data_IF_486334404249
#
_entry.id   IF_486334404249
#
_cell.length_a   1.000
_cell.length_b   1.000
_cell.length_c   1.000
_cell.angle_alpha   90.00
_cell.angle_beta   90.00
_cell.angle_gamma   90.00
#
_symmetry.space_group_name_H-M   'P 1'
#
loop_
_entity.id
_entity.type
_entity.pdbx_description
1 polymer ?
#
# COMPACT_ATOMS: atom_id res chain seq x y z
N UNK A 1 -9.57 6.66 22.77
CA UNK A 1 -8.69 6.78 21.85
C UNK A 1 -8.17 8.18 21.64
N UNK A 2 -7.13 8.47 21.96
CA UNK A 2 -6.23 9.72 22.16
C UNK A 2 -6.09 9.86 20.78
N UNK A 3 -6.12 11.06 19.52
CA UNK A 3 -6.40 11.01 17.88
C UNK A 3 -4.39 10.66 18.07
N UNK A 4 -3.66 11.43 18.86
CA UNK A 4 -2.59 10.62 18.65
C UNK A 4 -2.18 9.31 18.31
N UNK A 5 -2.59 8.49 19.22
CA UNK A 5 -2.58 7.13 19.26
C UNK A 5 -3.03 6.32 18.18
N UNK A 6 -4.28 7.16 17.66
CA UNK A 6 -5.10 6.47 16.37
C UNK A 6 -4.44 6.44 15.07
N UNK A 7 -3.58 7.91 15.07
CA UNK A 7 -2.91 8.23 13.80
C UNK A 7 -1.75 7.38 13.91
N UNK A 8 -0.75 7.19 14.83
CA UNK A 8 0.40 6.32 15.03
C UNK A 8 -0.27 4.45 14.47
N UNK A 9 -1.16 4.05 15.22
CA UNK A 9 -1.34 2.79 14.83
C UNK A 9 -1.92 2.69 13.05
N UNK A 10 -2.91 3.54 12.78
CA UNK A 10 -3.13 3.78 11.29
C UNK A 10 -2.02 4.15 10.65
N UNK A 11 -0.94 4.82 10.89
CA UNK A 11 0.28 4.56 10.01
C UNK A 11 0.95 3.44 10.34
N UNK A 12 1.52 3.01 11.32
CA UNK A 12 1.66 1.24 12.14
C UNK A 12 1.56 0.42 10.57
N UNK A 13 -0.20 0.35 10.24
CA UNK A 13 -0.90 -0.79 9.83
C UNK A 13 -0.45 -0.22 7.73
N UNK A 14 -0.11 1.04 7.61
CA UNK A 14 0.45 0.98 6.46
C UNK A 14 1.78 0.79 6.02
N UNK A 15 2.66 0.83 6.67
CA UNK A 15 3.76 0.44 6.85
C UNK A 15 3.76 -0.89 6.30
N UNK A 16 3.35 -1.56 6.95
CA UNK A 16 3.40 -2.87 7.49
C UNK A 16 2.84 -3.82 6.44
N UNK A 17 1.51 -3.20 5.64
CA UNK A 17 0.37 -3.38 4.55
C UNK A 17 1.65 -2.92 3.55
N UNK A 18 2.21 -2.00 3.22
CA UNK A 18 3.45 -1.99 2.07
C UNK A 18 4.87 -2.99 1.89
N UNK A 19 4.98 -3.22 3.15
CA UNK A 19 6.36 -3.87 3.39
C UNK A 19 6.04 -5.54 2.81
N UNK A 20 4.34 -6.34 3.34
CA UNK A 20 4.07 -7.25 3.04
C UNK A 20 3.60 -7.24 1.59
N UNK A 21 3.50 -5.92 1.20
CA UNK A 21 2.76 -6.17 -0.37
C UNK A 21 4.02 -6.42 -1.46
N UNK A 22 5.69 -5.50 -0.65
CA UNK A 22 6.68 -6.08 -1.44
C UNK A 22 6.88 -7.70 -1.61
N UNK A 23 6.70 -7.86 -0.34
CA UNK A 23 7.24 -9.32 -0.62
C UNK A 23 6.27 -10.10 -0.95
N UNK A 24 5.53 -9.94 -1.10
CA UNK A 24 4.61 -10.85 -1.93
C UNK A 24 4.80 -10.64 -3.65
N UNK A 25 5.38 -9.59 -3.97
CA UNK A 25 5.92 -9.15 -5.48
C UNK A 25 7.20 -9.97 -5.56
N UNK A 26 7.73 -10.12 -4.65
CA UNK A 26 9.28 -10.89 -4.70
C UNK A 26 9.26 -12.54 -4.66
N UNK A 27 7.78 -12.62 -3.51
CA UNK A 27 7.23 -14.35 -3.86
C UNK A 27 6.30 -14.29 -4.74
N UNK A 28 5.77 -13.54 -6.03
CA UNK A 28 4.85 -14.00 -6.91
C UNK A 28 3.62 -14.11 -6.83
N UNK A 29 3.47 -13.76 -5.54
CA UNK A 29 1.83 -13.82 -4.53
C UNK A 29 0.95 -12.43 -5.30
N UNK A 30 0.19 -12.48 -5.90
CA UNK A 30 -0.70 -11.98 -6.64
C UNK A 30 -1.89 -11.57 -6.16
N UNK A 31 -2.15 -12.68 -5.28
CA UNK A 31 -3.09 -12.72 -4.24
C UNK A 31 -3.38 -12.01 -3.35
N UNK A 32 -2.15 -12.03 -2.95
CA UNK A 32 -1.22 -11.10 -1.46
C UNK A 32 -1.27 -9.81 -1.95
N UNK A 33 -0.23 -9.38 -2.85
CA UNK A 33 -0.81 -8.13 -3.77
C UNK A 33 -1.79 -7.26 -3.49
N UNK A 34 -3.19 -7.92 -4.51
CA UNK A 34 -4.01 -7.40 -4.51
C UNK A 34 -4.74 -6.84 -3.27
N UNK A 35 -5.12 -8.28 -1.81
CA UNK A 35 -4.91 -8.12 -0.61
C UNK A 35 -4.60 -6.83 -0.46
N UNK A 36 -3.24 -6.79 0.10
CA UNK A 36 -2.46 -5.15 0.75
C UNK A 36 -2.65 -4.07 -0.02
N UNK A 37 -2.98 -4.32 -1.86
CA UNK A 37 -3.30 -2.91 -2.27
C UNK A 37 -4.82 -2.54 -1.67
N UNK A 38 -5.45 -3.42 -1.49
CA UNK A 38 -7.03 -3.21 -1.07
C UNK A 38 -6.38 -2.87 0.49
N UNK A 39 -6.30 -3.06 1.57
CA UNK A 39 -6.13 -2.68 2.79
C UNK A 39 -5.38 -1.64 2.81
N UNK A 40 -4.35 -1.12 2.17
CA UNK A 40 -3.90 0.59 1.94
C UNK A 40 -5.02 1.59 1.32
N UNK A 41 -5.96 1.20 0.19
CA UNK A 41 -6.57 1.73 -0.35
C UNK A 41 -7.22 2.13 0.80
N UNK A 42 -8.41 1.32 1.43
CA UNK A 42 -9.46 1.39 2.31
C UNK A 42 -8.73 2.22 3.57
N UNK A 43 -7.78 2.10 4.23
CA UNK A 43 -6.57 2.39 4.97
C UNK A 43 -6.54 4.22 5.34
N UNK A 44 -5.82 3.97 3.95
CA UNK A 44 -5.10 5.43 3.50
C UNK A 44 -6.13 6.73 3.53
N UNK A 45 -7.40 5.76 2.81
CA UNK A 45 -8.56 6.81 2.64
C UNK A 45 -9.08 7.21 3.81
N UNK A 46 -9.69 6.03 4.85
CA UNK A 46 -9.95 6.78 6.03
C UNK A 46 -9.05 7.57 6.98
N UNK A 47 -8.35 7.46 6.97
CA UNK A 47 -7.08 8.26 7.62
C UNK A 47 -6.12 9.71 7.07
N UNK A 48 -6.85 9.98 6.07
CA UNK A 48 -6.43 11.27 5.07
C UNK A 48 -5.50 11.10 4.39
N UNK A 49 -4.87 9.94 4.00
CA UNK A 49 -3.68 9.69 3.01
C UNK A 49 -4.24 9.48 1.37
N UNK A 50 -4.85 10.73 1.19
CA UNK A 50 -5.65 10.74 -0.15
C UNK A 50 -4.76 10.35 -1.54
N UNK A 51 -3.50 10.66 -1.51
CA UNK A 51 -2.34 10.26 -2.34
C UNK A 51 -2.23 8.54 -2.63
N UNK A 52 -1.66 8.20 -1.39
CA UNK A 52 -1.14 6.85 -1.10
C UNK A 52 -2.41 5.53 -1.33
N UNK A 53 -4.07 6.58 -1.19
CA UNK A 53 -5.59 5.59 -1.27
C UNK A 53 -5.10 5.66 -3.05
N UNK A 54 -5.04 6.63 -3.34
CA UNK A 54 -5.06 6.50 -5.32
C UNK A 54 -4.34 5.62 -5.67
N UNK A 55 -2.99 5.42 -5.47
CA UNK A 55 -1.69 4.63 -5.76
C UNK A 55 -2.65 3.29 -6.15
N UNK A 56 -2.69 2.95 -4.72
CA UNK A 56 -3.22 1.83 -4.17
C UNK A 56 -4.69 1.39 -5.11
N UNK A 57 -5.58 2.07 -5.04
CA UNK A 57 -6.87 1.84 -5.79
C UNK A 57 -6.17 1.85 -7.55
N UNK A 58 -5.51 2.49 -7.91
CA UNK A 58 -4.83 2.29 -9.72
C UNK A 58 -4.23 1.05 -9.66
N UNK A 59 -3.36 0.87 -8.13
CA UNK A 59 -2.83 -0.64 -8.80
C UNK A 59 -3.85 -1.50 -8.66
N UNK A 60 -4.66 -1.58 -7.58
CA UNK A 60 -6.22 -3.03 -7.87
C UNK A 60 -6.91 -2.93 -9.33
N UNK A 61 -6.91 -1.54 -10.16
CA UNK A 61 -7.70 -1.40 -11.02
C UNK A 61 -6.93 -2.27 -12.26
N UNK A 62 -5.36 -1.98 -12.12
CA UNK A 62 -4.56 -2.96 -13.32
C UNK A 62 -4.46 -4.33 -12.93
N UNK A 63 -4.16 -4.51 -12.02
CA UNK A 63 -4.36 -5.98 -11.65
C UNK A 63 -5.64 -6.49 -12.54
N UNK A 64 -6.72 -6.07 -11.61
CA UNK A 64 -8.21 -6.99 -12.12
C UNK A 64 -8.47 -7.40 -11.47
N UNK A 65 -8.80 -8.95 -11.84
CA UNK A 65 -8.92 -10.38 -11.40
C UNK A 65 -8.54 -11.39 -11.85
N UNK A 66 -7.74 -11.27 -13.34
CA UNK A 66 -6.71 -11.97 -13.91
C UNK A 66 -6.11 -12.64 -13.33
N UNK A 67 -5.66 -13.97 -12.75
CA UNK A 67 -4.62 -15.17 -12.16
C UNK A 67 -3.37 -14.67 -12.92
N UNK A 68 -3.46 -14.47 -14.34
CA UNK A 68 -2.00 -14.30 -14.94
C UNK A 68 -1.49 -12.90 -15.46
N UNK A 69 -1.07 -12.46 -14.31
CA UNK A 69 -0.39 -10.68 -14.51
C UNK A 69 0.78 -11.18 -13.89
N UNK A 70 1.75 -10.83 -15.54
CA UNK A 70 3.21 -10.56 -15.13
C UNK A 70 3.60 -9.84 -14.05
N UNK A 71 4.88 -9.73 -13.15
CA UNK A 71 5.23 -8.80 -12.30
C UNK A 71 5.32 -8.12 -12.94
N UNK A 72 6.47 -7.57 -13.81
CA UNK A 72 6.71 -6.30 -14.79
C UNK A 72 5.56 -5.77 -14.74
N UNK A 73 4.05 -5.45 -14.59
CA UNK A 73 3.05 -5.24 -15.18
C UNK A 73 2.54 -4.38 -13.14
N UNK A 74 2.92 -4.58 -12.45
CA UNK A 74 2.27 -4.20 -10.76
C UNK A 74 3.69 -3.97 -10.13
N UNK A 75 4.84 -4.60 -10.37
CA UNK A 75 6.00 -4.55 -9.77
C UNK A 75 6.55 -3.01 -9.66
N UNK A 76 6.34 -2.09 -10.25
CA UNK A 76 6.90 -0.96 -10.13
C UNK A 76 6.01 0.33 -9.59
N UNK A 77 4.26 -0.28 -9.50
CA UNK A 77 3.32 0.18 -8.77
C UNK A 77 3.14 0.26 -7.62
N UNK A 78 3.66 -1.14 -6.89
CA UNK A 78 4.31 -1.24 -5.69
C UNK A 78 5.28 -0.75 -5.25
N UNK A 79 6.19 -0.18 -5.48
CA UNK A 79 7.66 0.43 -5.72
C UNK A 79 7.28 1.57 -5.29
N UNK A 80 6.59 2.11 -6.14
CA UNK A 80 5.95 3.38 -5.81
C UNK A 80 4.84 3.78 -4.55
N UNK A 81 4.29 3.02 -4.45
CA UNK A 81 3.52 3.00 -2.92
C UNK A 81 4.51 3.03 -2.25
N UNK A 82 5.24 1.58 -1.81
CA UNK A 82 6.36 1.68 -0.88
C UNK A 82 7.23 3.59 -0.78
N UNK A 83 7.64 3.89 -2.00
CA UNK A 83 8.03 4.59 -1.81
C UNK A 83 7.66 5.95 -1.18
N UNK A 84 6.51 5.97 -1.36
CA UNK A 84 5.42 7.04 -1.19
C UNK A 84 5.07 7.15 0.65
N UNK A 85 4.85 5.31 1.17
CA UNK A 85 5.29 5.27 2.38
C UNK A 85 6.51 5.89 3.13
N UNK A 86 7.50 5.58 2.62
CA UNK A 86 8.70 5.92 3.36
C UNK A 86 8.84 7.44 2.93
N UNK A 87 8.45 8.36 2.14
CA UNK A 87 8.31 9.69 2.02
C UNK A 87 7.47 9.98 3.81
N UNK A 88 6.47 9.90 3.82
CA UNK A 88 5.36 10.25 4.73
C UNK A 88 6.35 10.20 6.06
N UNK A 89 6.96 9.01 6.22
CA UNK A 89 7.52 8.87 7.56
C UNK A 89 8.78 9.56 7.82
N UNK A 90 9.78 10.20 6.32
CA UNK A 90 10.50 10.98 6.76
C UNK A 90 10.22 12.41 6.87
N UNK A 91 8.82 12.84 6.81
CA UNK A 91 8.48 14.01 6.70
C UNK A 91 8.12 14.66 8.10
N UNK A 92 7.50 13.16 8.65
CA UNK A 92 6.87 13.40 10.53
C UNK A 92 7.66 13.16 11.32
N UNK A 93 8.78 12.40 10.96
CA UNK A 93 10.08 12.23 12.07
C UNK A 93 11.47 13.54 11.82
N UNK A 94 10.47 14.40 10.76
CA UNK A 94 12.24 15.53 10.64
C UNK A 94 11.29 16.64 11.70
#
# INVERSE_FOLDING_TARGET
MDASAEWVMAWMDLILDSTAMGEAVDQGDLAEVRFRACSIAIRARRHGFDRLAHLAAGLLERLGFNDDVSPSVYAPAVEEITRHVDAIGRRNLS
#
